data_IF_468671425606
#
_entry.id   IF_468671425606
#
_cell.length_a   1.000
_cell.length_b   1.000
_cell.length_c   1.000
_cell.angle_alpha   90.00
_cell.angle_beta   90.00
_cell.angle_gamma   90.00
#
_symmetry.space_group_name_H-M   'P 1'
#
loop_
_entity.id
_entity.type
_entity.pdbx_description
1 polymer ?
#
# COMPACT_ATOMS: atom_id res chain seq x y z
N UNK A 1 -15.81 26.08 5.13
CA UNK A 1 -15.18 25.29 5.89
C UNK A 1 -14.13 24.40 5.17
N UNK A 2 -12.76 24.74 4.95
CA UNK A 2 -11.79 24.45 4.38
C UNK A 2 -11.78 22.62 4.69
N UNK A 3 -12.25 21.64 3.84
CA UNK A 3 -11.69 20.10 4.35
C UNK A 3 -10.53 20.04 3.57
N UNK A 4 -9.29 20.23 4.45
CA UNK A 4 -7.71 19.37 3.94
C UNK A 4 -7.91 18.18 3.78
N UNK A 5 -7.69 18.35 2.68
CA UNK A 5 -7.54 16.76 1.59
C UNK A 5 -6.47 16.07 2.38
N UNK A 6 -6.86 15.14 3.48
CA UNK A 6 -6.58 13.51 3.52
C UNK A 6 -6.36 12.53 2.59
N UNK A 7 -4.96 12.67 1.78
CA UNK A 7 -4.70 11.19 1.10
C UNK A 7 -5.06 10.23 1.25
N UNK A 8 -6.29 10.07 1.88
CA UNK A 8 -6.89 8.62 2.23
C UNK A 8 -6.93 7.74 0.79
N UNK A 9 -6.51 6.56 1.28
CA UNK A 9 -6.50 5.92 0.62
C UNK A 9 -8.07 4.70 0.85
N UNK A 10 -9.01 4.57 0.54
CA UNK A 10 -10.38 3.95 0.73
C UNK A 10 -10.74 2.37 0.01
N UNK A 11 -10.50 1.81 0.30
CA UNK A 11 -10.98 0.04 -0.39
C UNK A 11 -12.60 0.16 0.33
N UNK A 12 -13.10 -0.19 -0.37
CA UNK A 12 -14.72 -0.62 -0.59
C UNK A 12 -15.02 -1.57 -1.34
N UNK A 13 -16.04 -3.09 -0.03
CA UNK A 13 -16.29 -4.23 -1.13
C UNK A 13 -17.39 -4.01 -1.87
N UNK A 14 -17.59 -5.46 -2.60
CA UNK A 14 -18.64 -5.05 -3.97
C UNK A 14 -19.69 -4.89 -3.79
N UNK A 15 -20.34 -4.97 -2.61
CA UNK A 15 -21.72 -5.41 -1.96
C UNK A 15 -21.90 -3.59 -2.05
N UNK A 16 -21.33 -2.55 -2.07
CA UNK A 16 -21.79 -1.18 -2.13
C UNK A 16 -21.96 -0.69 -3.71
N UNK A 17 -21.69 -1.57 -4.49
CA UNK A 17 -21.73 -0.86 -6.12
C UNK A 17 -23.37 -0.84 -6.37
N UNK A 18 -24.27 -1.19 -6.18
CA UNK A 18 -25.54 -1.27 -6.17
C UNK A 18 -26.62 -0.12 -5.79
N UNK A 19 -25.50 1.28 -5.28
CA UNK A 19 -26.28 2.40 -4.19
C UNK A 19 -25.51 3.20 -4.86
N UNK A 20 -24.76 3.42 -6.02
CA UNK A 20 -23.51 4.42 -6.53
C UNK A 20 -24.17 4.68 -7.56
N UNK A 21 -25.42 4.65 -8.00
CA UNK A 21 -25.87 5.24 -9.70
C UNK A 21 -26.43 6.16 -8.98
N UNK A 22 -25.59 7.40 -9.53
CA UNK A 22 -26.46 8.64 -9.63
C UNK A 22 -25.64 9.91 -8.96
N UNK A 23 -24.55 10.20 -9.01
CA UNK A 23 -23.27 11.58 -9.45
C UNK A 23 -23.59 12.05 -7.65
N UNK A 24 -23.91 12.02 -6.99
CA UNK A 24 -23.93 12.59 -5.27
C UNK A 24 -23.11 11.72 -4.67
N UNK A 25 -21.81 12.14 -4.03
CA UNK A 25 -21.00 11.78 -3.29
C UNK A 25 -21.63 11.13 -1.63
N UNK A 26 -22.54 10.64 -1.36
CA UNK A 26 -23.01 10.42 -0.40
C UNK A 26 -23.08 8.72 0.20
N UNK A 27 -22.25 8.34 1.07
CA UNK A 27 -22.36 6.81 2.34
C UNK A 27 -23.64 7.14 2.84
N UNK A 28 -24.20 6.44 2.48
CA UNK A 28 -25.22 6.30 3.82
C UNK A 28 -24.96 5.67 5.07
N UNK A 29 -24.16 6.14 6.02
CA UNK A 29 -23.47 5.19 6.87
C UNK A 29 -24.81 5.37 8.43
N UNK A 30 -25.90 4.85 7.97
CA UNK A 30 -26.78 4.69 9.30
C UNK A 30 -26.13 3.84 10.10
N UNK A 31 -26.24 4.33 10.87
CA UNK A 31 -25.59 3.76 12.25
C UNK A 31 -27.27 3.30 12.96
N UNK A 32 -27.14 1.76 13.35
CA UNK A 32 -27.89 1.44 13.64
C UNK A 32 -27.80 1.07 15.16
N UNK A 33 -28.67 2.45 16.50
CA UNK A 33 -28.14 2.21 17.40
C UNK A 33 -28.80 0.73 18.40
N UNK A 34 -28.33 -0.52 18.20
CA UNK A 34 -27.72 -1.39 19.11
C UNK A 34 -28.55 -1.09 20.88
N UNK A 35 -29.16 -1.51 21.12
CA UNK A 35 -29.46 -1.59 22.15
C UNK A 35 -28.75 -2.47 23.14
N UNK A 36 -27.54 -2.58 24.35
CA UNK A 36 -26.73 -3.11 25.16
C UNK A 36 -28.27 -3.69 26.04
N UNK A 37 -28.60 -4.59 25.62
CA UNK A 37 -29.24 -5.72 26.40
C UNK A 37 -28.58 -6.27 27.29
N UNK A 38 -28.83 -5.77 29.02
CA UNK A 38 -28.33 -6.17 29.96
C UNK A 38 -29.15 -7.63 30.24
N UNK A 39 -28.25 -8.39 30.36
CA UNK A 39 -28.57 -9.60 30.81
C UNK A 39 -28.83 -9.86 31.89
N UNK A 40 -29.46 -10.32 32.26
CA UNK A 40 -30.40 -10.81 34.07
C UNK A 40 -29.60 -12.15 34.39
N UNK A 41 -29.19 -12.00 35.53
CA UNK A 41 -28.73 -13.55 36.17
C UNK A 41 -29.43 -14.65 36.29
N UNK A 42 -30.42 -14.87 35.52
CA UNK A 42 -31.76 -15.99 35.17
C UNK A 42 -32.00 -16.07 33.68
N UNK A 43 -31.21 -15.62 33.01
CA UNK A 43 -31.18 -15.88 31.63
C UNK A 43 -30.12 -16.81 31.00
N UNK A 44 -29.04 -17.18 31.90
CA UNK A 44 -27.68 -17.98 31.42
C UNK A 44 -28.52 -19.33 30.79
N UNK A 45 -29.42 -20.12 31.26
CA UNK A 45 -30.04 -21.13 30.59
C UNK A 45 -30.48 -21.23 29.25
N UNK A 46 -31.16 -19.76 28.95
CA UNK A 46 -31.36 -19.88 27.46
C UNK A 46 -30.74 -19.30 26.60
N UNK A 47 -29.36 -19.09 26.91
CA UNK A 47 -28.33 -18.84 25.90
C UNK A 47 -27.69 -20.57 25.51
N UNK A 48 -27.13 -19.73 24.09
CA UNK A 48 -27.34 -20.88 23.20
C UNK A 48 -25.50 -20.78 22.81
N UNK A 49 -25.17 -20.25 23.91
CA UNK A 49 -23.69 -20.62 24.06
C UNK A 49 -23.49 -19.93 25.11
N UNK A 50 -21.48 -19.93 25.24
CA UNK A 50 -21.04 -19.32 26.30
C UNK A 50 -20.59 -17.76 26.12
N UNK A 51 -20.85 -16.88 26.66
CA UNK A 51 -20.50 -15.10 27.00
C UNK A 51 -18.88 -15.19 25.98
N UNK A 52 -18.72 -14.33 25.57
CA UNK A 52 -17.28 -13.86 25.29
C UNK A 52 -16.68 -13.27 26.80
N UNK A 53 -15.30 -14.20 26.54
CA UNK A 53 -14.60 -13.79 28.43
C UNK A 53 -13.79 -12.62 27.54
N UNK A 54 -13.19 -11.72 28.65
CA UNK A 54 -12.54 -10.92 28.37
C UNK A 54 -11.11 -11.33 28.37
N UNK A 55 -10.65 -12.14 28.51
CA UNK A 55 -9.29 -12.99 28.54
C UNK A 55 -9.48 -13.90 27.48
N UNK A 56 -8.75 -13.43 26.03
CA UNK A 56 -8.40 -13.94 24.89
C UNK A 56 -7.06 -15.04 25.10
N UNK A 57 -6.44 -15.88 25.45
CA UNK A 57 -5.79 -16.85 25.38
C UNK A 57 -5.22 -17.86 24.68
N UNK A 58 -6.69 -18.12 24.32
CA UNK A 58 -6.46 -19.17 22.99
C UNK A 58 -6.09 -18.62 21.47
N UNK A 59 -5.86 -17.48 21.15
CA UNK A 59 -5.63 -16.89 19.72
C UNK A 59 -4.22 -16.57 19.93
N UNK A 60 -3.14 -17.50 19.06
CA UNK A 60 -1.95 -17.03 19.04
C UNK A 60 -1.77 -15.95 18.13
N UNK A 61 -0.42 -15.61 18.26
CA UNK A 61 0.34 -14.45 17.26
C UNK A 61 0.09 -15.21 16.02
N UNK A 62 0.49 -14.31 15.17
CA UNK A 62 1.22 -14.92 13.76
C UNK A 62 2.38 -14.94 13.81
N UNK A 63 3.00 -16.46 13.78
CA UNK A 63 4.07 -16.73 13.53
C UNK A 63 5.21 -16.44 12.46
N UNK A 64 5.99 -16.71 12.66
CA UNK A 64 7.26 -16.86 11.42
C UNK A 64 6.87 -17.70 10.68
N UNK A 65 6.12 -18.92 10.69
CA UNK A 65 5.65 -20.20 9.90
C UNK A 65 4.37 -20.09 9.65
N UNK A 66 3.26 -19.03 10.05
CA UNK A 66 2.07 -19.47 9.78
C UNK A 66 1.91 -19.03 8.20
N UNK A 67 0.96 -19.44 7.63
CA UNK A 67 0.44 -19.39 6.49
C UNK A 67 -0.38 -18.21 5.63
N UNK A 68 -1.09 -17.42 6.92
CA UNK A 68 -2.05 -16.07 7.28
C UNK A 68 -0.23 -15.20 6.91
N UNK A 69 1.16 -15.21 7.37
CA UNK A 69 1.97 -14.37 7.48
C UNK A 69 2.50 -14.05 5.97
N UNK A 70 2.07 -12.14 5.34
CA UNK A 70 2.14 -11.22 4.85
C UNK A 70 3.53 -10.77 5.02
N UNK A 71 4.22 -10.96 5.35
CA UNK A 71 5.56 -10.06 6.23
C UNK A 71 5.45 -8.73 6.73
N UNK A 72 3.89 -7.98 6.97
CA UNK A 72 3.44 -6.99 7.11
C UNK A 72 3.79 -6.64 8.86
N UNK A 73 4.69 -5.73 9.04
CA UNK A 73 5.00 -5.88 10.39
C UNK A 73 3.94 -5.60 11.91
N UNK A 74 2.78 -5.19 11.65
CA UNK A 74 1.80 -4.84 12.22
C UNK A 74 0.75 -6.06 11.82
N UNK A 75 1.08 -6.71 11.17
CA UNK A 75 -0.13 -8.11 10.94
C UNK A 75 -0.56 -8.18 12.09
N UNK A 76 -2.14 -8.33 12.61
CA UNK A 76 -2.94 -9.46 13.37
C UNK A 76 -3.47 -10.75 12.83
N UNK A 77 -3.49 -11.59 13.98
CA UNK A 77 -4.43 -12.81 13.49
C UNK A 77 -5.49 -12.50 12.75
N UNK A 78 -5.80 -13.41 11.86
CA UNK A 78 -7.34 -13.30 11.27
C UNK A 78 -9.05 -13.79 12.22
N UNK A 79 -7.98 -14.61 13.61
CA UNK A 79 -8.96 -15.17 14.21
C UNK A 79 -9.74 -13.82 15.48
N UNK A 80 -8.63 -13.21 15.71
CA UNK A 80 -8.89 -12.16 16.50
C UNK A 80 -9.77 -11.24 16.07
N UNK A 81 -9.84 -10.81 15.02
CA UNK A 81 -10.74 -9.89 14.58
C UNK A 81 -12.31 -10.67 13.66
N UNK A 82 -12.48 -11.75 13.90
CA UNK A 82 -13.13 -12.81 13.34
C UNK A 82 -14.00 -12.75 14.69
N UNK A 83 -13.72 -12.87 15.78
CA UNK A 83 -14.00 -12.87 17.54
C UNK A 83 -14.72 -11.27 17.47
N UNK A 84 -14.11 -10.23 17.13
CA UNK A 84 -14.28 -9.02 17.36
C UNK A 84 -15.38 -8.48 16.54
N UNK A 85 -15.75 -8.76 15.61
CA UNK A 85 -16.49 -8.81 14.45
C UNK A 85 -17.64 -10.01 15.00
N UNK A 86 -17.87 -11.18 15.11
CA UNK A 86 -18.73 -11.87 15.54
C UNK A 86 -19.62 -11.71 16.68
N UNK A 87 -19.02 -10.78 17.63
CA UNK A 87 -19.49 -10.15 18.78
C UNK A 87 -20.08 -8.86 18.99
N UNK A 88 -19.63 -8.15 17.93
CA UNK A 88 -19.97 -6.67 17.71
C UNK A 88 -20.98 -6.47 16.31
N UNK A 89 -21.37 -7.19 15.38
CA UNK A 89 -22.14 -6.99 14.29
C UNK A 89 -22.65 -8.55 13.81
N UNK A 90 -23.78 -8.42 13.45
CA UNK A 90 -24.27 -9.56 11.94
C UNK A 90 -24.10 -9.34 10.91
N UNK A 91 -24.43 -10.50 10.61
CA UNK A 91 -24.24 -10.80 8.90
C UNK A 91 -24.66 -9.59 8.03
N UNK A 92 -24.02 -9.11 7.09
CA UNK A 92 -24.41 -8.29 6.25
C UNK A 92 -24.41 -6.79 6.69
N UNK A 93 -23.77 -6.47 7.85
CA UNK A 93 -23.45 -5.12 8.77
C UNK A 93 -22.49 -4.76 8.41
N UNK A 94 -21.65 -3.84 7.86
CA UNK A 94 -20.91 -2.65 7.00
C UNK A 94 -19.55 -2.61 8.72
N UNK A 95 -18.62 -3.04 8.30
CA UNK A 95 -17.30 -2.88 9.18
C UNK A 95 -16.50 -1.96 8.42
N UNK A 96 -16.30 -0.18 9.40
CA UNK A 96 -14.93 -0.08 9.13
C UNK A 96 -13.90 -0.07 9.85
N UNK A 97 -12.68 -0.06 9.13
CA UNK A 97 -11.40 0.08 9.47
C UNK A 97 -10.76 1.28 9.06
N UNK A 98 -10.35 2.22 9.49
CA UNK A 98 -9.38 3.37 9.29
C UNK A 98 -8.25 3.31 9.40
N UNK A 99 -7.72 2.38 9.49
CA UNK A 99 -6.36 1.75 9.49
C UNK A 99 -5.90 0.39 8.91
N UNK A 100 -6.80 0.12 8.13
CA UNK A 100 -6.59 -1.31 8.24
C UNK A 100 -5.61 -1.75 7.46
N UNK A 101 -4.57 -1.31 7.46
CA UNK A 101 -3.07 -1.91 7.43
C UNK A 101 -3.03 -2.95 5.74
N UNK A 102 -2.80 -3.96 6.52
CA UNK A 102 -2.58 -5.18 5.36
C UNK A 102 -4.04 -6.12 5.35
N UNK A 103 -4.91 -5.25 5.84
CA UNK A 103 -6.54 -5.81 5.38
C UNK A 103 -6.83 -6.94 6.69
N UNK A 104 -6.24 -7.47 7.40
CA UNK A 104 -6.56 -8.42 8.47
C UNK A 104 -7.88 -8.24 8.74
N UNK A 105 -8.51 -7.17 9.08
CA UNK A 105 -10.22 -6.89 9.17
C UNK A 105 -10.61 -7.13 7.98
N UNK A 106 -10.54 -6.99 6.81
CA UNK A 106 -11.35 -6.77 5.66
C UNK A 106 -11.50 -8.42 5.63
N UNK A 107 -10.58 -9.06 5.41
CA UNK A 107 -10.32 -10.31 5.39
C UNK A 107 -11.38 -11.14 6.40
N UNK A 108 -11.37 -10.77 7.73
CA UNK A 108 -12.04 -11.40 8.78
C UNK A 108 -13.83 -11.26 8.29
N UNK A 109 -14.25 -9.67 7.90
CA UNK A 109 -15.56 -9.62 7.80
C UNK A 109 -15.87 -9.91 6.65
N UNK A 110 -15.21 -10.58 5.30
CA UNK A 110 -15.69 -10.78 3.97
C UNK A 110 -15.77 -12.90 4.26
N UNK A 111 -14.86 -13.39 5.36
CA UNK A 111 -15.16 -14.23 5.73
C UNK A 111 -16.53 -14.48 6.29
N UNK A 112 -17.06 -13.51 7.18
CA UNK A 112 -17.79 -13.67 8.07
C UNK A 112 -19.23 -13.26 7.16
N UNK A 113 -19.05 -12.83 5.93
CA UNK A 113 -20.25 -12.33 5.20
C UNK A 113 -20.44 -10.45 5.53
N UNK A 114 -19.97 -9.85 6.17
CA UNK A 114 -20.12 -8.53 6.64
C UNK A 114 -19.80 -7.93 5.55
N UNK A 115 -19.95 -6.50 4.94
CA UNK A 115 -19.93 -5.79 4.27
C UNK A 115 -18.33 -4.59 5.06
N UNK A 116 -17.69 -4.51 4.27
CA UNK A 116 -16.27 -3.91 4.76
C UNK A 116 -16.01 -2.45 3.89
N UNK A 117 -15.63 -1.56 4.92
CA UNK A 117 -14.87 -0.17 4.36
C UNK A 117 -13.08 -0.26 5.24
N UNK A 118 -12.79 -0.14 4.14
CA UNK A 118 -10.88 -0.04 4.64
C UNK A 118 -10.37 1.12 4.33
N UNK A 119 -9.45 2.26 5.31
CA UNK A 119 -8.75 3.06 4.74
C UNK A 119 -7.55 2.94 5.47
N UNK A 120 -6.81 3.24 4.46
CA UNK A 120 -5.23 3.47 4.52
C UNK A 120 -4.14 4.54 4.15
N UNK A 121 -3.44 5.24 4.44
CA UNK A 121 -2.47 5.96 3.92
C UNK A 121 -1.08 5.24 3.05
N UNK A 122 -0.89 4.03 3.57
CA UNK A 122 -0.18 3.52 2.48
C UNK A 122 -0.28 3.28 1.05
N UNK A 123 -0.34 3.14 0.31
CA UNK A 123 -0.43 2.88 -1.15
C UNK A 123 0.03 1.11 -1.09
N UNK A 124 1.32 0.82 -0.29
CA UNK A 124 1.90 -0.48 -0.14
C UNK A 124 0.94 -1.44 0.41
N UNK A 125 -0.07 -0.97 1.41
CA UNK A 125 -0.84 -1.83 1.97
C UNK A 125 -2.23 -1.78 1.25
N UNK A 126 -2.53 -0.63 1.08
CA UNK A 126 -3.67 -1.13 0.04
C UNK A 126 -3.43 -2.31 -1.09
N UNK A 127 -2.25 -1.79 -2.11
CA UNK A 127 -2.44 -3.22 -2.94
C UNK A 127 -1.55 -4.45 -2.20
N UNK A 128 -1.56 -4.76 -1.12
CA UNK A 128 -0.75 -5.98 -0.09
C UNK A 128 -2.36 -6.59 -0.31
N UNK A 129 -3.53 -5.38 0.56
CA UNK A 129 -4.81 -6.66 0.82
C UNK A 129 -5.56 -6.19 -0.91
N UNK A 130 -5.05 -5.47 -1.75
CA UNK A 130 -6.76 -6.48 -2.81
C UNK A 130 -5.79 -7.25 -3.84
N UNK A 131 -4.36 -7.54 -3.48
CA UNK A 131 -4.06 -8.33 -3.63
C UNK A 131 -4.25 -10.12 -3.14
N UNK A 132 -4.29 -9.86 -1.67
CA UNK A 132 -4.85 -10.64 -0.61
C UNK A 132 -6.20 -10.95 -0.79
N UNK A 133 -7.19 -9.98 -0.83
CA UNK A 133 -8.58 -10.25 -1.24
C UNK A 133 -9.05 -10.78 -2.82
N UNK A 134 -8.32 -10.72 -3.55
CA UNK A 134 -8.09 -11.39 -4.87
C UNK A 134 -8.02 -12.82 -5.19
N UNK A 135 -7.00 -13.29 -4.29
CA UNK A 135 -6.36 -14.59 -4.16
C UNK A 135 -7.19 -15.12 -3.28
N UNK A 136 -7.68 -15.04 -1.71
CA UNK A 136 -8.20 -15.58 -0.78
C UNK A 136 -9.86 -15.53 -1.41
N UNK A 137 -10.59 -14.75 -1.99
CA UNK A 137 -11.74 -14.83 -2.50
C UNK A 137 -12.15 -14.11 -3.82
N UNK A 138 -11.48 -13.98 -4.38
CA UNK A 138 -11.47 -13.71 -6.10
C UNK A 138 -12.33 -12.59 -6.04
N UNK A 139 -12.09 -11.67 -5.09
CA UNK A 139 -13.01 -10.14 -5.05
C UNK A 139 -11.70 -9.03 -5.47
N UNK A 140 -12.45 -8.67 -6.41
CA UNK A 140 -11.98 -6.93 -7.16
C UNK A 140 -12.46 -5.78 -6.31
N UNK A 141 -11.67 -5.49 -4.79
CA UNK A 141 -11.88 -4.73 -4.28
C UNK A 141 -11.73 -3.36 -4.58
N UNK A 142 -12.84 -2.15 -4.94
CA UNK A 142 -12.97 -1.33 -5.42
C UNK A 142 -11.66 -0.10 -4.70
N UNK A 143 -10.70 -0.08 -5.32
CA UNK A 143 -9.44 0.83 -4.59
C UNK A 143 -10.24 2.46 -4.98
N UNK A 144 -10.28 3.30 -3.93
CA UNK A 144 -10.34 4.73 -4.07
C UNK A 144 -9.58 5.42 -4.02
N UNK A 145 -8.46 6.26 -4.78
CA UNK A 145 -7.17 6.72 -4.24
C UNK A 145 -7.13 8.51 -4.16
N UNK A 146 -6.83 8.97 -2.98
CA UNK A 146 -7.21 10.37 -2.97
C UNK A 146 -5.63 10.85 -4.29
N UNK A 147 -6.03 11.96 -4.51
CA UNK A 147 -4.88 13.16 -5.48
C UNK A 147 -3.67 13.08 -4.30
N UNK A 148 -2.72 13.08 -5.33
CA UNK A 148 -1.44 12.44 -4.60
C UNK A 148 -0.46 13.99 -5.09
N UNK A 149 -0.22 14.57 -4.01
CA UNK A 149 0.49 15.85 -4.56
C UNK A 149 1.71 15.92 -4.10
N UNK A 150 2.55 16.76 -4.57
CA UNK A 150 4.15 16.94 -4.26
C UNK A 150 4.13 17.56 -2.66
N UNK A 151 3.12 17.96 -1.99
CA UNK A 151 3.09 18.62 -0.49
C UNK A 151 3.30 16.87 0.63
N UNK A 152 2.27 16.09 -0.06
CA UNK A 152 1.79 15.07 0.62
C UNK A 152 2.94 14.01 0.34
N UNK A 153 3.78 13.92 -0.56
CA UNK A 153 4.88 13.10 -1.24
C UNK A 153 6.12 13.43 0.02
N UNK A 154 6.07 14.83 0.10
CA UNK A 154 7.15 15.40 1.34
C UNK A 154 7.10 15.46 2.43
N UNK A 155 5.99 14.57 2.82
CA UNK A 155 5.86 14.57 4.67
C UNK A 155 5.25 12.99 4.82
N UNK A 156 6.04 12.48 3.86
CA UNK A 156 5.90 10.75 3.49
C UNK A 156 7.71 10.30 4.45
N UNK A 157 7.77 9.01 4.68
CA UNK A 157 8.55 8.61 5.82
C UNK A 157 9.73 8.25 4.32
N UNK A 158 11.06 8.45 4.22
CA UNK A 158 12.07 7.97 3.49
C UNK A 158 11.65 7.00 2.43
N UNK A 159 11.42 5.51 2.99
CA UNK A 159 10.82 4.29 2.92
C UNK A 159 9.53 3.80 2.21
N UNK A 160 8.69 5.14 2.69
CA UNK A 160 6.95 4.97 2.56
C UNK A 160 7.07 5.61 0.64
N UNK A 161 8.05 6.80 0.73
CA UNK A 161 8.31 8.12 -0.13
C UNK A 161 8.88 6.83 -1.41
N UNK A 162 9.82 5.92 -1.12
CA UNK A 162 10.49 4.78 -2.36
C UNK A 162 9.60 3.95 -2.79
N UNK A 163 8.70 2.74 -1.49
CA UNK A 163 7.75 2.23 -1.78
C UNK A 163 6.74 3.02 -3.10
N UNK A 164 6.38 4.13 -3.01
CA UNK A 164 6.05 5.05 -3.67
C UNK A 164 5.83 4.98 -5.12
N UNK A 165 6.99 5.19 -5.24
CA UNK A 165 7.98 5.54 -6.45
C UNK A 165 7.95 3.94 -6.70
N UNK A 166 8.95 2.86 -6.56
CA UNK A 166 9.09 1.68 -6.91
C UNK A 166 7.72 0.74 -7.09
N UNK A 167 6.87 0.53 -6.29
CA UNK A 167 5.53 -0.18 -6.64
C UNK A 167 4.63 0.73 -6.99
N UNK A 168 4.46 1.58 -6.85
CA UNK A 168 3.13 2.73 -7.28
C UNK A 168 2.99 3.41 -8.48
N UNK A 169 4.27 3.67 -9.07
CA UNK A 169 4.73 4.10 -10.10
C UNK A 169 5.62 3.14 -11.25
N UNK A 170 6.36 2.77 -10.85
CA UNK A 170 7.70 1.79 -11.46
C UNK A 170 6.54 0.06 -11.64
N UNK A 171 5.74 -0.22 -10.62
CA UNK A 171 5.31 -1.74 -10.91
C UNK A 171 6.31 -2.45 -10.41
N UNK A 172 7.71 -2.52 -9.98
CA UNK A 172 8.78 -2.85 -10.07
C UNK A 172 8.79 -3.24 -8.14
N UNK A 173 10.09 -3.58 -7.25
CA UNK A 173 10.25 -4.82 -6.16
C UNK A 173 11.15 -3.43 -5.30
N UNK A 174 10.53 -3.38 -4.70
CA UNK A 174 11.78 -2.77 -3.44
C UNK A 174 13.10 -3.63 -3.21
N UNK A 175 14.16 -3.05 -2.80
CA UNK A 175 15.32 -3.93 -2.42
C UNK A 175 14.94 -4.65 -1.59
N UNK A 176 15.25 -5.56 -0.65
CA UNK A 176 15.15 -6.73 0.08
C UNK A 176 16.88 -5.82 1.14
N UNK A 177 17.60 -4.98 0.52
CA UNK A 177 18.75 -4.78 1.37
C UNK A 177 18.57 -3.58 1.84
N UNK A 178 18.94 -3.22 3.42
CA UNK A 178 19.02 -1.84 4.06
C UNK A 178 20.10 -1.17 3.55
N UNK A 179 20.99 -1.76 3.79
CA UNK A 179 22.68 -1.55 3.66
C UNK A 179 23.29 -1.65 2.83
N UNK A 180 24.51 -1.18 2.18
CA UNK A 180 25.30 -1.80 1.54
C UNK A 180 25.18 -2.22 -0.16
N UNK A 181 23.90 -1.48 -0.26
CA UNK A 181 23.11 -1.68 -1.98
C UNK A 181 23.23 -0.77 -3.20
N UNK A 182 24.55 0.26 -2.36
CA UNK A 182 25.07 1.69 -3.12
C UNK A 182 24.21 2.08 -3.74
N UNK A 183 23.31 2.57 -3.07
CA UNK A 183 21.96 3.48 -3.52
C UNK A 183 20.53 2.68 -4.52
N UNK A 184 20.65 1.51 -4.64
CA UNK A 184 19.58 0.49 -5.32
C UNK A 184 18.63 0.56 -4.69
N UNK A 185 17.39 1.00 -4.45
CA UNK A 185 16.46 1.36 -3.45
C UNK A 185 15.00 -0.20 -3.99
N UNK A 186 15.55 -0.26 -5.31
CA UNK A 186 14.67 -0.99 -5.51
C UNK A 186 14.89 -1.04 -7.51
N UNK A 187 14.16 -2.55 -8.12
CA UNK A 187 14.09 -2.99 -9.53
C UNK A 187 12.73 -2.27 -9.98
N UNK A 188 12.68 -2.20 -11.56
CA UNK A 188 11.41 -2.78 -12.12
C UNK A 188 11.23 -3.81 -12.52
N UNK A 189 10.15 -4.32 -12.97
CA UNK A 189 9.70 -5.63 -13.41
C UNK A 189 10.86 -6.52 -13.89
N UNK A 190 11.13 -7.57 -13.76
CA UNK A 190 11.95 -8.74 -14.70
C UNK A 190 11.30 -8.43 -16.37
N UNK A 191 9.98 -8.05 -16.46
CA UNK A 191 9.46 -8.17 -18.14
C UNK A 191 9.80 -6.97 -18.62
N UNK A 192 10.12 -6.36 -18.10
CA UNK A 192 10.33 -4.71 -18.35
C UNK A 192 11.98 -4.50 -18.15
N UNK A 193 12.80 -5.45 -17.87
CA UNK A 193 14.21 -5.57 -18.22
C UNK A 193 14.72 -5.59 -16.86
N UNK A 194 14.14 -5.43 -15.70
CA UNK A 194 14.76 -5.54 -13.92
C UNK A 194 15.91 -4.50 -13.88
N UNK A 195 15.10 -3.38 -14.15
CA UNK A 195 16.24 -2.02 -14.26
C UNK A 195 16.08 -1.78 -12.68
N UNK A 196 17.80 -1.13 -12.01
CA UNK A 196 17.43 -0.62 -10.85
C UNK A 196 16.97 0.94 -11.41
N UNK A 197 16.94 1.13 -10.11
CA UNK A 197 15.89 2.61 -9.50
C UNK A 197 16.47 3.01 -7.98
N UNK A 198 17.11 4.23 -7.89
CA UNK A 198 17.50 5.21 -7.14
C UNK A 198 16.71 6.33 -6.90
N UNK A 199 16.01 6.42 -5.48
CA UNK A 199 15.21 7.45 -5.72
C UNK A 199 15.66 8.34 -4.04
N UNK A 200 15.71 9.39 -4.51
CA UNK A 200 15.80 10.90 -3.46
C UNK A 200 14.73 11.17 -3.18
N UNK A 201 14.32 11.55 -2.08
CA UNK A 201 13.71 12.31 -1.17
C UNK A 201 14.13 13.73 -0.69
N UNK A 202 14.90 14.52 -2.25
CA UNK A 202 15.83 15.85 -1.85
C UNK A 202 15.55 16.56 -3.37
N UNK A 203 15.64 17.70 -2.99
CA UNK A 203 15.59 18.45 -4.40
C UNK A 203 17.88 18.38 -5.33
N UNK A 204 17.51 19.23 -5.88
CA UNK A 204 18.67 19.50 -6.35
C UNK A 204 19.66 18.33 -6.83
N UNK A 205 19.04 17.54 -7.34
CA UNK A 205 20.47 15.91 -7.40
C UNK A 205 21.09 16.94 -8.20
N UNK A 206 22.56 16.67 -7.93
CA UNK A 206 23.75 16.41 -8.96
C UNK A 206 24.71 15.40 -9.14
N UNK A 207 25.78 15.82 -10.04
CA UNK A 207 26.69 14.70 -11.02
C UNK A 207 26.75 13.39 -9.57
N UNK A 208 27.50 13.87 -8.84
CA UNK A 208 28.22 12.42 -8.01
C UNK A 208 26.58 11.47 -7.47
N UNK A 209 25.50 11.96 -7.49
CA UNK A 209 24.94 10.62 -6.84
C UNK A 209 24.42 10.24 -8.47
N UNK A 210 24.22 10.45 -9.90
CA UNK A 210 24.47 9.94 -10.89
C UNK A 210 25.54 9.02 -11.07
N UNK A 211 26.97 9.06 -10.65
CA UNK A 211 28.16 8.78 -10.76
C UNK A 211 28.42 7.68 -10.02
N UNK A 212 27.96 7.84 -8.44
CA UNK A 212 27.74 6.55 -7.75
C UNK A 212 26.68 5.32 -8.34
N UNK A 213 25.86 6.06 -8.78
CA UNK A 213 24.17 5.19 -9.42
C UNK A 213 24.91 3.96 -10.42
N UNK A 214 25.41 5.27 -11.48
CA UNK A 214 26.46 4.40 -12.73
C UNK A 214 27.37 3.33 -11.92
N UNK A 215 28.41 3.30 -10.92
CA UNK A 215 28.76 2.23 -10.64
C UNK A 215 28.24 1.39 -10.04
N UNK A 216 26.58 1.28 -9.17
CA UNK A 216 26.05 0.64 -9.20
C UNK A 216 25.34 -0.44 -9.94
N UNK A 217 24.91 0.12 -11.00
CA UNK A 217 24.45 -0.10 -12.43
C UNK A 217 25.63 -1.11 -13.18
N UNK A 218 27.11 -0.92 -12.89
CA UNK A 218 28.01 -1.63 -13.60
C UNK A 218 28.36 -2.78 -12.82
N UNK A 219 28.03 -2.71 -11.48
CA UNK A 219 28.22 -3.96 -10.55
C UNK A 219 27.32 -4.72 -11.11
N UNK A 220 26.20 -4.74 -10.85
CA UNK A 220 24.80 -5.83 -11.01
C UNK A 220 24.57 -5.94 -12.99
N UNK A 221 25.76 -5.95 -13.64
CA UNK A 221 25.50 -5.54 -14.88
C UNK A 221 24.76 -5.61 -15.67
N UNK A 222 23.96 -4.26 -15.13
CA UNK A 222 23.02 -3.99 -16.39
C UNK A 222 23.52 -2.71 -16.79
N UNK A 223 22.75 -2.19 -18.05
CA UNK A 223 22.95 -1.05 -18.85
C UNK A 223 22.15 0.08 -18.77
N UNK A 224 20.70 -0.09 -17.84
CA UNK A 224 19.98 0.68 -17.66
C UNK A 224 19.12 0.92 -16.44
N UNK A 225 19.38 2.06 -15.76
CA UNK A 225 18.53 2.55 -14.98
C UNK A 225 17.46 3.53 -14.63
N UNK A 226 17.34 3.92 -13.37
CA UNK A 226 16.28 5.71 -13.31
C UNK A 226 16.68 6.10 -11.98
N UNK A 227 17.04 7.36 -12.12
CA UNK A 227 16.92 8.18 -11.02
C UNK A 227 15.41 9.25 -10.35
N UNK A 228 14.68 9.13 -9.36
CA UNK A 228 13.86 9.88 -9.15
C UNK A 228 14.40 10.64 -8.03
N UNK A 229 13.82 11.85 -7.95
CA UNK A 229 14.24 12.86 -7.09
C UNK A 229 13.17 13.71 -7.62
N UNK A 230 13.08 14.90 -6.45
CA UNK A 230 12.22 16.35 -6.72
C UNK A 230 12.53 17.52 -7.57
N UNK A 231 14.08 17.63 -8.09
CA UNK A 231 14.42 17.88 -8.86
C UNK A 231 16.44 17.92 -9.39
N UNK A 232 16.72 18.10 -10.32
CA UNK A 232 18.15 18.01 -10.39
C UNK A 232 18.68 19.08 -11.24
N UNK A 233 19.96 19.11 -10.57
CA UNK A 233 20.74 20.21 -11.87
C UNK A 233 21.23 20.15 -12.44
N UNK A 234 21.99 21.00 -13.34
CA UNK A 234 22.05 21.23 -14.52
C UNK A 234 23.47 19.75 -15.00
N UNK A 235 24.41 19.37 -13.82
CA UNK A 235 25.42 18.85 -13.64
C UNK A 235 25.18 16.98 -13.84
N UNK A 236 24.11 16.87 -13.41
CA UNK A 236 23.18 15.79 -13.53
C UNK A 236 23.05 15.63 -15.00
N UNK A 237 22.14 15.85 -15.69
CA UNK A 237 22.23 15.75 -16.87
C UNK A 237 23.43 15.48 -18.02
N UNK A 238 24.44 16.84 -17.51
CA UNK A 238 25.62 16.28 -18.20
C UNK A 238 26.40 15.19 -17.95
N UNK A 239 26.54 14.80 -16.60
CA UNK A 239 26.45 13.32 -15.99
C UNK A 239 26.20 12.02 -16.90
N UNK A 240 24.56 12.36 -17.65
CA UNK A 240 23.42 11.25 -17.70
C UNK A 240 23.97 11.11 -19.21
N UNK A 241 24.19 12.29 -19.95
CA UNK A 241 25.05 12.46 -21.10
C UNK A 241 26.83 11.84 -21.16
N UNK A 242 27.38 12.23 -20.66
CA UNK A 242 28.43 11.34 -20.16
C UNK A 242 28.45 9.78 -20.38
N UNK A 243 27.72 9.66 -19.32
CA UNK A 243 27.98 8.02 -18.87
C UNK A 243 26.97 7.09 -20.43
N UNK A 244 25.96 7.57 -21.07
CA UNK A 244 25.14 7.14 -22.32
C UNK A 244 26.30 7.19 -23.42
N UNK A 245 27.30 8.23 -23.49
CA UNK A 245 27.80 8.53 -24.86
C UNK A 245 29.20 7.61 -24.72
N UNK A 246 30.17 7.77 -23.26
CA UNK A 246 31.56 7.04 -23.34
C UNK A 246 31.41 5.84 -22.84
N UNK A 247 30.57 4.86 -21.22
CA UNK A 247 30.43 4.41 -21.10
C UNK A 247 29.22 2.86 -21.06
N UNK A 248 27.95 3.68 -22.20
CA UNK A 248 27.16 2.71 -22.96
C UNK A 248 26.01 2.64 -21.80
N UNK A 249 25.69 3.13 -20.64
CA UNK A 249 24.91 3.45 -19.34
C UNK A 249 23.87 3.93 -19.63
N UNK A 250 22.42 3.65 -20.01
CA UNK A 250 21.17 4.83 -20.25
C UNK A 250 20.82 4.93 -18.89
N UNK A 251 20.70 5.88 -17.99
CA UNK A 251 20.57 6.23 -16.92
C UNK A 251 19.53 7.57 -17.20
N UNK A 252 17.80 6.88 -16.92
CA UNK A 252 17.11 8.20 -17.14
C UNK A 252 16.55 8.99 -15.61
N UNK A 253 16.74 10.26 -15.80
CA UNK A 253 16.27 10.88 -14.69
C UNK A 253 15.14 11.39 -14.74
N UNK A 254 14.42 11.33 -13.53
CA UNK A 254 12.57 11.88 -13.35
C UNK A 254 12.30 12.14 -12.39
N UNK A 255 11.57 13.29 -12.48
CA UNK A 255 11.12 14.01 -11.02
C UNK A 255 9.92 13.87 -10.84
N UNK A 256 9.56 13.49 -9.33
CA UNK A 256 8.43 13.73 -8.31
C UNK A 256 7.18 14.00 -9.42
N UNK A 257 7.43 15.41 -9.97
CA UNK A 257 6.22 15.79 -10.86
C UNK A 257 5.71 15.33 -11.87
N UNK A 258 6.58 14.87 -12.68
CA UNK A 258 6.15 13.73 -14.24
C UNK A 258 6.16 12.56 -13.81
N UNK A 259 6.32 11.93 -12.24
CA UNK A 259 5.66 10.63 -12.30
C UNK A 259 3.95 11.10 -11.74
N UNK A 260 3.93 11.84 -10.90
CA UNK A 260 2.71 12.44 -10.89
C UNK A 260 1.62 12.85 -11.50
N UNK A 261 2.30 13.26 -12.70
CA UNK A 261 1.54 13.58 -14.20
C UNK A 261 1.14 12.47 -14.94
N UNK A 262 1.66 10.96 -14.79
CA UNK A 262 1.63 10.17 -15.45
C UNK A 262 2.79 10.03 -16.86
N UNK A 263 3.42 10.69 -16.78
CA UNK A 263 4.80 10.78 -17.75
C UNK A 263 6.23 10.00 -17.59
N UNK A 264 5.42 8.70 -17.41
CA UNK A 264 6.66 7.47 -17.28
C UNK A 264 6.13 6.71 -18.90
N UNK A 265 7.16 6.99 -19.61
CA UNK A 265 7.56 6.38 -20.91
C UNK A 265 7.72 5.30 -20.68
N UNK A 266 6.78 4.38 -21.13
CA UNK A 266 7.05 2.89 -21.30
C UNK A 266 8.66 2.74 -21.97
N UNK A 267 9.88 1.52 -21.82
CA UNK A 267 10.82 1.67 -22.48
C UNK A 267 10.11 1.28 -24.08
N UNK A 268 10.45 2.16 -25.40
CA UNK A 268 10.17 1.77 -26.80
C UNK A 268 10.30 0.46 -27.06
N UNK A 269 9.71 -0.23 -27.44
CA UNK A 269 10.02 -1.56 -27.92
C UNK A 269 10.82 -1.15 -29.34
N UNK A 270 11.93 -1.51 -29.11
CA UNK A 270 13.21 -1.51 -30.50
C UNK A 270 13.74 -2.65 -30.22
#
# INVERSE_FOLDING_TARGET
>A
MNTRGTNRLIMVGQFLKKKWNNGKNKVDLSFRKQRMDVFREGDLDELKGFPVQNLWDDIQMVSSQSSERLGYPTQKPVALLERIIKTATDEGDVVLDPFCGCGTTLVASQKLKRRWVGIDISHTACRLMQKRLQREFKIKALLIKGEVDLKYLQKLLPHDFANWVIVDKFLGKVSARKSGDMGIDGFTPEILGGYPIQVKQSESIGRNVVDNFETAIRRINKTKGYIVAYSFVKGAYEEVARTKNQDKIDITLRTVQELIDGKIEEPSNA
#
